data_IF_156561982577
#
_entry.id   IF_156561982577
#
_cell.length_a   1.000
_cell.length_b   1.000
_cell.length_c   1.000
_cell.angle_alpha   90.00
_cell.angle_beta   90.00
_cell.angle_gamma   90.00
#
_symmetry.space_group_name_H-M   'P 1'
#
loop_
_entity.id
_entity.type
_entity.pdbx_description
1 polymer ?
#
# COMPACT_ATOMS: atom_id res chain seq x y z
N UNK A 1 50.29 -39.14 44.27
CA UNK A 1 50.08 -37.31 44.43
C UNK A 1 50.93 -36.30 43.65
N UNK A 2 50.21 -36.12 42.11
CA UNK A 2 51.05 -35.54 41.67
C UNK A 2 49.43 -35.07 40.94
N UNK A 3 49.34 -33.58 40.32
CA UNK A 3 48.22 -32.52 40.95
C UNK A 3 47.85 -31.84 38.93
N UNK A 4 46.81 -31.95 38.80
CA UNK A 4 46.22 -31.62 37.89
C UNK A 4 46.22 -30.47 37.02
N UNK A 5 45.95 -30.58 35.74
CA UNK A 5 45.96 -29.31 34.92
C UNK A 5 44.45 -29.72 33.94
N UNK A 6 43.73 -28.86 34.03
CA UNK A 6 42.70 -28.76 33.05
C UNK A 6 42.52 -28.78 31.34
N UNK A 7 41.67 -29.84 30.97
CA UNK A 7 40.95 -29.19 29.57
C UNK A 7 39.59 -28.56 29.36
N UNK A 8 39.27 -27.71 29.73
CA UNK A 8 37.60 -27.09 29.04
C UNK A 8 37.50 -26.98 27.93
N UNK A 9 36.35 -28.38 27.32
CA UNK A 9 35.94 -28.61 26.18
C UNK A 9 35.07 -27.66 26.53
N UNK A 10 34.71 -26.00 25.35
CA UNK A 10 33.96 -25.51 25.12
C UNK A 10 33.13 -25.91 24.13
N UNK A 11 31.85 -26.88 24.62
CA UNK A 11 30.96 -26.77 23.23
C UNK A 11 30.05 -25.91 23.10
N UNK A 12 30.09 -25.37 21.96
CA UNK A 12 30.00 -23.97 21.36
C UNK A 12 28.89 -24.71 20.50
N UNK A 13 27.75 -25.58 20.95
CA UNK A 13 26.28 -25.81 20.03
C UNK A 13 25.67 -24.05 19.75
N UNK A 14 26.47 -23.42 19.67
CA UNK A 14 25.42 -21.95 18.80
C UNK A 14 25.18 -23.20 17.25
N UNK A 15 23.67 -23.70 17.75
CA UNK A 15 23.16 -23.63 16.33
C UNK A 15 22.94 -22.33 15.67
N UNK A 16 23.79 -21.66 15.11
CA UNK A 16 23.96 -20.63 13.50
C UNK A 16 22.77 -21.31 12.76
N UNK A 17 21.66 -20.96 12.68
CA UNK A 17 21.37 -20.95 11.64
C UNK A 17 21.66 -20.34 10.61
N UNK A 18 21.64 -20.45 8.99
CA UNK A 18 22.71 -20.39 8.20
C UNK A 18 21.72 -19.15 7.93
N UNK A 19 22.47 -18.10 7.38
CA UNK A 19 21.88 -16.44 7.54
C UNK A 19 21.31 -17.00 6.27
N UNK A 20 19.78 -16.76 6.91
CA UNK A 20 18.58 -16.39 6.02
C UNK A 20 18.97 -15.55 4.77
N UNK A 21 19.04 -16.32 3.31
CA UNK A 21 19.51 -15.23 2.16
C UNK A 21 18.68 -14.13 1.88
N UNK A 22 19.38 -12.65 2.66
CA UNK A 22 18.30 -11.66 1.80
C UNK A 22 18.80 -11.14 0.51
N UNK A 23 18.58 -12.15 -0.17
CA UNK A 23 18.45 -11.70 -1.43
C UNK A 23 17.05 -12.12 -2.59
N UNK A 24 16.42 -12.91 -1.48
CA UNK A 24 14.87 -13.21 -1.67
C UNK A 24 13.95 -12.79 -1.42
N UNK A 25 13.88 -11.37 -2.47
CA UNK A 25 13.36 -9.74 -1.88
C UNK A 25 11.53 -10.62 -2.43
N UNK A 26 10.69 -10.56 -2.02
CA UNK A 26 9.45 -11.07 -2.52
C UNK A 26 8.25 -9.90 -2.51
N UNK A 27 7.31 -10.02 -3.70
CA UNK A 27 5.96 -9.22 -3.37
C UNK A 27 4.80 -10.09 -2.89
N UNK A 28 4.35 -9.79 -1.65
CA UNK A 28 2.86 -10.02 -1.46
C UNK A 28 1.71 -9.08 -1.94
N UNK A 29 0.73 -9.50 -2.73
CA UNK A 29 -0.33 -8.45 -3.25
C UNK A 29 -1.56 -8.93 -1.69
N UNK A 30 -1.45 -7.97 -1.35
CA UNK A 30 -2.56 -7.88 -0.25
C UNK A 30 -4.12 -7.32 -0.81
N UNK A 31 -3.79 -6.70 -1.74
CA UNK A 31 -5.17 -6.23 -2.90
C UNK A 31 -4.59 -5.87 -4.36
N UNK A 32 -5.61 -5.66 -5.38
CA UNK A 32 -4.78 -4.85 -6.67
C UNK A 32 -4.56 -3.64 -6.78
N UNK A 33 -4.45 -3.06 -5.22
CA UNK A 33 -3.93 -2.09 -5.48
C UNK A 33 -2.84 -1.44 -4.36
N UNK A 34 -2.64 -2.56 -3.55
CA UNK A 34 -1.25 -2.59 -2.81
C UNK A 34 -1.03 -4.24 -2.57
N UNK A 35 0.62 -3.67 -2.61
CA UNK A 35 1.39 -4.92 -2.45
C UNK A 35 2.80 -4.42 -1.29
N UNK A 36 2.60 -5.78 -0.44
CA UNK A 36 3.57 -5.20 0.91
C UNK A 36 5.01 -6.20 0.27
N UNK A 37 5.73 -5.58 0.33
CA UNK A 37 7.45 -6.07 -0.21
C UNK A 37 8.02 -6.77 1.00
N UNK A 38 8.73 -7.71 1.06
CA UNK A 38 9.09 -9.02 2.23
C UNK A 38 10.82 -9.04 1.81
N UNK A 39 11.56 -9.06 2.73
CA UNK A 39 13.00 -9.09 2.61
C UNK A 39 12.93 -10.65 3.35
N UNK A 40 13.07 -12.09 3.00
CA UNK A 40 12.67 -13.21 3.88
C UNK A 40 11.08 -13.22 4.65
N UNK A 41 11.24 -12.99 6.10
CA UNK A 41 10.22 -12.75 6.65
C UNK A 41 9.77 -11.31 7.33
N UNK A 42 11.20 -10.67 6.76
CA UNK A 42 10.47 -9.02 6.87
C UNK A 42 9.99 -8.26 6.14
N UNK A 43 8.73 -7.55 6.64
CA UNK A 43 8.69 -6.35 5.76
C UNK A 43 9.50 -5.58 5.50
N UNK A 44 9.10 -4.59 4.16
CA UNK A 44 10.31 -3.26 4.47
C UNK A 44 10.04 -2.61 3.69
N UNK A 45 8.77 -2.86 2.36
CA UNK A 45 8.08 -1.59 2.12
C UNK A 45 6.02 -1.74 1.65
N UNK A 46 6.29 -0.40 1.41
CA UNK A 46 4.26 -1.02 0.64
C UNK A 46 4.53 -0.30 -0.67
N UNK A 47 4.05 -1.22 -1.51
CA UNK A 47 3.88 -0.44 -2.83
C UNK A 47 1.85 0.05 -2.90
N UNK A 48 1.71 0.99 -2.93
CA UNK A 48 0.23 1.38 -2.81
C UNK A 48 -0.04 2.31 -4.00
N UNK A 49 -1.03 2.20 -4.98
CA UNK A 49 -2.22 2.83 -5.94
C UNK A 49 -3.20 3.76 -5.44
N UNK A 50 -2.32 5.16 -5.61
CA UNK A 50 -3.49 5.73 -5.20
C UNK A 50 -4.31 7.03 -6.33
N UNK A 51 -5.52 6.97 -6.22
CA UNK A 51 -6.27 7.47 -7.59
C UNK A 51 -6.19 9.27 -6.64
N UNK A 52 -5.37 9.88 -6.46
CA UNK A 52 -5.31 11.24 -6.03
C UNK A 52 -5.05 11.73 -7.65
N UNK A 53 -5.75 12.80 -7.61
CA UNK A 53 -6.06 13.08 -9.09
C UNK A 53 -5.21 13.69 -10.24
N UNK A 54 -5.24 13.17 -11.41
CA UNK A 54 -4.51 12.81 -12.46
C UNK A 54 -2.60 12.88 -12.22
N UNK A 55 -2.11 12.04 -11.84
CA UNK A 55 -0.66 12.19 -11.44
C UNK A 55 -0.52 10.93 -12.38
N UNK A 56 0.95 11.70 -13.12
CA UNK A 56 0.91 10.48 -14.37
C UNK A 56 1.75 9.40 -13.43
N UNK A 57 2.14 9.85 -11.96
CA UNK A 57 2.64 8.64 -11.64
C UNK A 57 1.84 8.09 -10.25
N UNK A 58 1.12 7.41 -10.36
CA UNK A 58 -0.25 6.73 -8.83
C UNK A 58 0.10 5.44 -8.62
N UNK A 59 1.50 5.33 -8.51
CA UNK A 59 2.26 3.97 -7.37
C UNK A 59 3.10 5.02 -6.97
N UNK A 60 3.13 4.18 -5.26
CA UNK A 60 4.14 4.86 -4.30
C UNK A 60 4.54 3.65 -3.96
N UNK A 61 5.79 4.38 -3.20
CA UNK A 61 6.57 3.34 -2.11
C UNK A 61 6.14 3.99 -0.70
N UNK A 62 6.03 3.35 0.07
CA UNK A 62 5.48 3.37 1.83
C UNK A 62 6.18 2.69 2.29
N UNK A 63 7.32 3.57 3.11
CA UNK A 63 7.55 3.02 4.63
C UNK A 63 7.46 3.55 5.39
N UNK A 64 6.61 2.92 6.51
CA UNK A 64 6.43 3.31 7.75
C UNK A 64 5.30 4.61 7.60
N UNK A 65 4.21 4.33 6.54
CA UNK A 65 3.35 5.06 6.05
C UNK A 65 4.19 6.41 5.56
N UNK A 66 5.09 6.57 5.55
CA UNK A 66 6.16 8.00 4.75
C UNK A 66 5.96 7.44 3.26
N UNK A 67 6.01 8.57 2.28
CA UNK A 67 5.84 8.45 0.87
C UNK A 67 8.08 8.40 0.55
N UNK A 68 8.31 7.63 0.31
CA UNK A 68 9.84 7.84 -0.08
C UNK A 68 9.68 7.78 -1.79
N UNK A 69 8.89 7.63 -2.68
CA UNK A 69 9.29 7.33 -3.84
C UNK A 69 7.82 7.44 -4.77
N UNK A 70 7.79 7.25 -6.12
CA UNK A 70 6.50 7.45 -6.81
C UNK A 70 7.09 7.31 -7.98
N UNK A 71 5.84 6.56 -9.28
CA UNK A 71 6.16 5.79 -9.99
C UNK A 71 5.34 5.52 -10.90
N UNK A 72 5.28 5.36 -11.99
CA UNK A 72 4.12 5.11 -13.13
C UNK A 72 3.72 3.78 -13.16
N UNK A 73 4.67 2.62 -12.71
CA UNK A 73 4.51 1.39 -12.63
C UNK A 73 4.78 0.85 -11.44
N UNK A 74 3.80 0.37 -11.34
CA UNK A 74 4.44 -1.02 -10.10
C UNK A 74 5.61 -1.41 -10.01
N UNK A 75 6.27 -1.95 -11.21
CA UNK A 75 7.55 -2.36 -11.09
C UNK A 75 8.71 -1.00 -11.36
N UNK A 76 8.46 -0.22 -11.54
CA UNK A 76 9.38 0.81 -11.06
C UNK A 76 9.67 0.93 -9.71
N UNK A 77 8.12 0.80 -8.68
CA UNK A 77 8.56 1.29 -7.64
C UNK A 77 9.17 -0.25 -6.45
N UNK A 78 8.64 -1.66 -7.45
CA UNK A 78 9.47 -2.82 -6.95
C UNK A 78 11.13 -2.53 -6.92
N UNK A 79 11.32 -1.90 -8.42
CA UNK A 79 12.76 -2.11 -8.87
C UNK A 79 14.20 -1.27 -8.15
N UNK A 80 13.04 -0.10 -7.55
CA UNK A 80 13.58 0.79 -6.53
C UNK A 80 13.81 0.12 -5.15
N UNK A 81 12.87 -0.41 -4.61
CA UNK A 81 12.83 -1.11 -3.65
C UNK A 81 13.98 -2.38 -3.45
N UNK A 82 13.87 -2.60 -4.75
CA UNK A 82 15.44 -4.29 -4.21
C UNK A 82 16.41 -3.30 -4.53
N UNK A 83 16.63 -2.32 -5.37
CA UNK A 83 17.99 -1.80 -5.87
C UNK A 83 18.65 -1.22 -4.35
N UNK A 84 17.39 -0.34 -3.58
CA UNK A 84 18.22 0.83 -2.25
C UNK A 84 18.07 -0.12 -1.06
N UNK A 85 17.21 -1.57 -1.12
CA UNK A 85 17.51 -2.40 -0.15
C UNK A 85 19.05 -3.51 -0.29
N UNK A 86 18.99 -3.51 -1.61
CA UNK A 86 20.55 -4.28 -2.11
C UNK A 86 21.76 -3.38 -1.74
N UNK A 87 21.54 -2.38 -1.45
CA UNK A 87 22.35 -1.10 -1.53
C UNK A 87 22.29 -0.64 0.15
N UNK A 88 21.85 -1.25 0.92
CA UNK A 88 21.57 -0.77 2.18
C UNK A 88 20.59 0.68 2.47
N UNK A 89 20.22 1.18 1.47
CA UNK A 89 20.05 3.12 1.39
C UNK A 89 18.17 3.01 1.59
N UNK A 90 17.61 1.97 2.11
CA UNK A 90 15.99 1.85 1.83
C UNK A 90 15.67 1.89 3.64
N UNK A 91 14.90 3.00 3.83
CA UNK A 91 14.51 3.66 5.36
C UNK A 91 14.19 2.23 6.04
N UNK A 92 14.38 1.92 7.15
CA UNK A 92 14.32 0.52 8.11
C UNK A 92 12.59 0.60 8.41
N UNK A 93 12.04 -0.29 7.91
CA UNK A 93 10.70 -0.27 8.48
C UNK A 93 10.63 -0.37 10.10
N UNK A 94 10.02 0.15 10.90
CA UNK A 94 9.85 -0.03 12.21
C UNK A 94 8.72 -1.19 12.23
N UNK A 95 9.23 -1.94 13.00
CA UNK A 95 8.06 -3.60 13.66
C UNK A 95 7.25 -2.59 14.26
N UNK A 96 5.68 -2.80 14.01
CA UNK A 96 4.60 -2.55 14.98
C UNK A 96 4.97 -3.40 15.50
N UNK A 97 5.77 -3.31 16.67
CA UNK A 97 5.66 -4.34 18.00
C UNK A 97 4.36 -4.34 18.90
N UNK A 98 3.95 -5.40 19.23
CA UNK A 98 2.56 -5.67 19.52
C UNK A 98 2.05 -5.11 20.93
N UNK A 99 2.68 -3.90 21.24
CA UNK A 99 2.79 -3.56 22.91
C UNK A 99 1.45 -2.98 23.01
N UNK A 100 0.84 -2.39 22.35
CA UNK A 100 -0.92 -1.83 22.30
C UNK A 100 -1.71 -2.72 22.31
N UNK A 101 -1.40 -4.09 22.75
CA UNK A 101 -2.72 -5.18 22.85
C UNK A 101 -2.55 -5.72 24.13
N UNK A 102 -2.68 -4.90 25.17
CA UNK A 102 -2.90 -5.85 26.00
C UNK A 102 -4.33 -4.82 27.46
N UNK A 103 -5.58 -5.25 26.74
CA UNK A 103 -6.34 -5.76 27.97
C UNK A 103 -7.02 -4.47 28.53
N UNK A 104 -8.41 -4.15 27.84
CA UNK A 104 -9.93 -4.31 28.99
C UNK A 104 -10.99 -4.66 28.35
N UNK A 105 -11.08 -5.87 29.23
CA UNK A 105 -12.52 -6.86 28.68
C UNK A 105 -13.48 -6.26 29.29
N UNK A 106 -14.46 -6.14 28.30
CA UNK A 106 -15.98 -6.19 28.19
C UNK A 106 -16.30 -6.07 27.46
N UNK A 107 -18.03 -7.11 26.96
CA UNK A 107 -18.10 -6.81 25.18
C UNK A 107 -19.12 -6.59 25.39
N UNK A 108 -19.09 -5.14 24.30
CA UNK A 108 -20.49 -3.96 24.86
C UNK A 108 -20.52 -4.53 22.82
N UNK A 109 -21.90 -5.11 22.18
CA UNK A 109 -22.00 -4.87 21.08
C UNK A 109 -21.53 -3.64 20.23
N UNK A 110 -20.61 -3.57 19.76
CA UNK A 110 -20.14 -2.78 18.56
C UNK A 110 -20.74 -2.87 17.65
N UNK A 111 -21.57 -2.31 16.92
CA UNK A 111 -21.86 -2.63 15.34
C UNK A 111 -20.19 -2.58 14.56
N UNK A 112 -20.13 -4.20 13.91
CA UNK A 112 -19.35 -4.20 12.92
C UNK A 112 -18.32 -3.21 12.24
N UNK A 113 -17.33 -2.52 12.90
CA UNK A 113 -16.91 -1.65 11.91
C UNK A 113 -16.43 -2.08 10.83
N UNK A 114 -16.92 -2.28 9.59
CA UNK A 114 -16.83 -2.88 8.08
C UNK A 114 -15.23 -2.58 8.19
N UNK A 115 -14.12 -3.43 7.60
CA UNK A 115 -13.44 -2.71 7.00
C UNK A 115 -13.08 -2.26 5.99
N UNK A 116 -12.23 -1.29 6.07
CA UNK A 116 -11.92 -0.43 5.42
C UNK A 116 -11.59 -0.52 4.42
N UNK A 117 -11.35 -2.11 4.46
CA UNK A 117 -10.93 -2.89 2.79
C UNK A 117 -12.09 -3.02 1.86
N UNK A 118 -13.39 -2.77 2.21
CA UNK A 118 -14.84 -2.81 1.79
C UNK A 118 -15.29 -1.62 0.94
N UNK A 119 -13.99 -0.51 1.65
CA UNK A 119 -14.60 0.72 1.32
C UNK A 119 -14.00 1.34 -0.27
N UNK A 120 -12.83 0.82 -0.83
CA UNK A 120 -12.08 1.01 -1.79
C UNK A 120 -12.30 0.51 -3.14
N UNK A 121 -12.35 -0.68 -3.25
CA UNK A 121 -12.80 -1.44 -4.95
C UNK A 121 -14.28 -0.53 -4.66
N UNK A 122 -15.23 -0.21 -4.17
CA UNK A 122 -16.81 0.26 -4.27
C UNK A 122 -16.13 1.51 -4.64
N UNK A 123 -15.35 2.47 -3.89
CA UNK A 123 -14.96 3.70 -4.35
C UNK A 123 -14.73 4.08 -5.92
N UNK A 124 -14.00 3.47 -6.57
CA UNK A 124 -13.59 3.46 -7.97
C UNK A 124 -14.19 3.55 -8.37
N UNK A 125 -15.54 2.22 -8.92
CA UNK A 125 -16.77 1.84 -9.47
C UNK A 125 -17.14 3.62 -9.29
N UNK A 126 -18.03 3.59 -8.23
CA UNK A 126 -19.01 4.92 -7.81
C UNK A 126 -17.95 6.23 -8.36
N UNK A 127 -16.76 6.53 -8.34
CA UNK A 127 -16.01 8.06 -8.98
C UNK A 127 -15.93 7.75 -10.59
N UNK A 128 -15.85 6.36 -10.94
CA UNK A 128 -16.47 6.52 -12.21
C UNK A 128 -17.57 6.70 -12.44
N UNK A 129 -18.69 6.21 -11.98
CA UNK A 129 -20.16 6.65 -12.24
C UNK A 129 -20.96 8.21 -11.61
N UNK A 130 -19.73 8.46 -11.18
CA UNK A 130 -20.07 9.97 -10.49
C UNK A 130 -19.41 10.86 -11.68
N UNK A 131 -18.51 10.68 -12.15
CA UNK A 131 -17.72 11.15 -13.48
C UNK A 131 -18.65 11.52 -14.45
N UNK A 132 -19.10 10.12 -14.61
CA UNK A 132 -19.72 9.90 -15.96
C UNK A 132 -21.18 10.51 -15.67
N UNK A 133 -21.71 10.87 -14.52
CA UNK A 133 -22.67 11.60 -14.01
C UNK A 133 -22.53 13.60 -14.21
N UNK A 134 -21.84 13.56 -14.17
CA UNK A 134 -21.07 15.15 -14.11
C UNK A 134 -21.37 15.27 -15.60
N UNK A 135 -20.79 14.23 -16.80
CA UNK A 135 -20.48 14.76 -18.17
C UNK A 135 -21.91 14.64 -18.56
N UNK A 136 -22.89 13.37 -18.17
CA UNK A 136 -24.09 13.38 -18.60
C UNK A 136 -24.87 15.21 -17.80
N UNK A 137 -24.81 15.29 -17.11
CA UNK A 137 -25.22 16.54 -16.87
C UNK A 137 -25.11 17.87 -17.66
N UNK A 138 -23.62 17.97 -17.91
CA UNK A 138 -23.36 18.80 -18.34
C UNK A 138 -23.96 18.72 -20.28
N UNK A 139 -23.63 17.93 -20.25
CA UNK A 139 -24.46 17.46 -21.61
C UNK A 139 -25.66 17.81 -22.22
N UNK A 140 -26.49 17.64 -21.17
CA UNK A 140 -28.04 17.99 -20.83
C UNK A 140 -28.39 19.42 -20.67
N UNK A 141 -27.56 19.48 -19.91
CA UNK A 141 -27.76 21.65 -20.17
C UNK A 141 -27.52 22.04 -21.35
N UNK A 142 -26.18 21.51 -21.93
CA UNK A 142 -26.02 21.80 -23.37
C UNK A 142 -26.87 22.13 -24.20
N UNK A 143 -27.84 20.94 -24.51
CA UNK A 143 -29.18 20.61 -25.15
C UNK A 143 -30.15 21.32 -24.86
N UNK A 144 -30.30 21.51 -23.63
CA UNK A 144 -31.47 22.55 -23.11
C UNK A 144 -31.05 24.19 -23.53
N UNK A 145 -30.23 24.10 -23.45
CA UNK A 145 -29.90 25.72 -24.10
C UNK A 145 -29.52 25.72 -25.52
N UNK A 146 -29.40 24.79 -26.22
CA UNK A 146 -29.81 24.38 -27.82
C UNK A 146 -31.13 24.83 -28.55
N UNK A 147 -32.18 24.18 -27.46
CA UNK A 147 -33.31 23.71 -27.72
C UNK A 147 -33.98 25.46 -27.37
N UNK A 148 -33.48 26.24 -26.32
CA UNK A 148 -34.34 27.70 -26.09
C UNK A 148 -33.46 28.72 -27.57
N UNK A 149 -32.36 28.37 -27.61
CA UNK A 149 -31.82 29.28 -28.81
C UNK A 149 -32.46 28.81 -29.94
N UNK A 150 -33.17 27.80 -30.56
CA UNK A 150 -33.84 27.31 -31.71
C UNK A 150 -35.31 27.72 -31.68
N UNK A 151 -35.87 27.84 -30.46
CA UNK A 151 -36.95 28.42 -29.95
C UNK A 151 -37.14 29.69 -30.28
N UNK A 152 -36.24 30.29 -30.03
CA UNK A 152 -36.00 31.80 -30.13
C UNK A 152 -36.32 32.36 -31.15
N UNK A 153 -35.13 31.20 -32.51
CA UNK A 153 -35.21 31.59 -33.82
C UNK A 153 -36.58 31.76 -34.76
N UNK A 154 -37.27 30.42 -34.45
CA UNK A 154 -38.15 29.99 -34.60
C UNK A 154 -39.55 31.31 -34.28
N UNK A 155 -39.52 31.94 -33.34
CA UNK A 155 -40.55 32.81 -33.11
C UNK A 155 -39.95 34.28 -33.50
N UNK A 156 -39.10 34.43 -33.77
CA UNK A 156 -38.50 35.74 -34.95
C UNK A 156 -38.87 35.68 -36.19
N UNK A 157 -38.82 34.68 -36.77
CA UNK A 157 -39.60 34.44 -38.40
C UNK A 157 -41.11 34.62 -38.39
#
# INVERSE_FOLDING_TARGET
MTYATDAFQVSSSERHEPPRNLSDIKAVEISFEEHEIFAGDRAIAKIILTDEDFETQPWIVSVNGIEIYRANTWMKCFHFITWHFTQGTLPEQEEVTAAEKERVTIPVFTPLQKSKQFVNATNLVQKIYAKCLDVLQLSIQYLLLLLKTLEKESVRT
#
